data_IF_958733257462
#
_entry.id   IF_958733257462
#
_cell.length_a   1.000
_cell.length_b   1.000
_cell.length_c   1.000
_cell.angle_alpha   90.00
_cell.angle_beta   90.00
_cell.angle_gamma   90.00
#
_symmetry.space_group_name_H-M   'P 1'
#
loop_
_entity.id
_entity.type
_entity.pdbx_description
1 polymer ?
#
# COMPACT_ATOMS: atom_id res chain seq x y z
N UNK A 1 -3.68 9.59 31.88
CA UNK A 1 -4.31 9.84 30.69
C UNK A 1 -5.16 8.56 30.79
N UNK A 2 -6.19 9.03 31.50
CA UNK A 2 -6.89 7.98 31.58
C UNK A 2 -8.15 7.78 30.04
N UNK A 3 -7.42 6.85 29.59
CA UNK A 3 -8.82 5.99 28.14
C UNK A 3 -9.96 5.97 28.78
N UNK A 4 -10.75 7.12 28.64
CA UNK A 4 -12.20 6.85 28.66
C UNK A 4 -12.75 6.06 27.62
N UNK A 5 -13.43 5.19 27.78
CA UNK A 5 -14.06 3.67 26.89
C UNK A 5 -14.29 4.20 25.88
N UNK A 6 -14.37 3.90 24.44
CA UNK A 6 -14.76 4.12 23.00
C UNK A 6 -16.31 4.39 23.56
N UNK A 7 -16.99 5.27 23.67
CA UNK A 7 -19.02 5.43 23.17
C UNK A 7 -18.30 5.22 21.66
N UNK A 8 -19.23 3.83 21.48
CA UNK A 8 -20.04 3.47 19.89
C UNK A 8 -20.06 4.51 19.05
N UNK A 9 -18.89 5.01 18.29
CA UNK A 9 -19.33 6.22 17.45
C UNK A 9 -19.89 5.43 16.29
N UNK A 10 -20.73 5.87 15.73
CA UNK A 10 -21.84 5.51 14.38
C UNK A 10 -20.84 5.14 13.63
N UNK A 11 -20.73 3.80 13.01
CA UNK A 11 -19.87 3.26 12.33
C UNK A 11 -20.09 4.30 10.82
N UNK A 12 -19.45 4.90 11.08
CA UNK A 12 -19.35 5.95 9.08
C UNK A 12 -18.71 4.66 8.46
N UNK A 13 -19.17 4.33 7.78
CA UNK A 13 -18.43 3.47 6.18
C UNK A 13 -18.54 4.94 5.05
N UNK A 14 -17.46 5.65 5.33
CA UNK A 14 -16.96 5.97 4.00
C UNK A 14 -17.41 5.71 2.64
N UNK A 15 -18.42 6.37 1.39
CA UNK A 15 -18.74 5.62 0.52
C UNK A 15 -17.79 5.34 -0.34
N UNK A 16 -17.73 4.04 -1.04
CA UNK A 16 -16.41 3.38 -1.49
C UNK A 16 -16.84 3.61 -2.94
N UNK A 17 -15.77 4.31 -3.91
CA UNK A 17 -16.05 4.91 -5.13
C UNK A 17 -15.82 3.48 -5.88
N UNK A 18 -16.62 2.82 -6.21
CA UNK A 18 -16.76 1.87 -7.02
C UNK A 18 -17.31 2.24 -8.57
N UNK A 19 -16.52 1.06 -9.49
CA UNK A 19 -17.27 1.45 -10.99
C UNK A 19 -18.46 0.46 -11.01
N UNK A 20 -19.28 0.95 -12.34
CA UNK A 20 -20.66 0.04 -12.22
C UNK A 20 -19.95 -1.09 -13.14
N UNK A 21 -20.85 -2.17 -13.12
CA UNK A 21 -20.58 -3.57 -13.73
C UNK A 21 -19.93 -3.77 -14.72
N UNK A 22 -20.17 -2.64 -15.90
CA UNK A 22 -19.86 -2.60 -17.12
C UNK A 22 -18.49 -1.77 -17.50
N UNK A 23 -17.43 -2.05 -17.42
CA UNK A 23 -16.32 -0.80 -17.71
C UNK A 23 -15.31 -1.34 -18.74
N UNK A 24 -15.59 -0.05 -19.87
CA UNK A 24 -15.02 -0.58 -21.25
C UNK A 24 -13.77 0.68 -20.42
N UNK A 25 -12.30 -0.47 -21.17
CA UNK A 25 -11.11 -0.27 -20.68
C UNK A 25 -10.61 1.42 -21.11
N UNK A 26 -11.09 2.05 -21.34
CA UNK A 26 -10.69 3.61 -21.63
C UNK A 26 -11.37 4.13 -20.11
N UNK A 27 -12.31 3.77 -19.75
CA UNK A 27 -13.16 4.63 -18.32
C UNK A 27 -11.82 3.87 -17.15
N UNK A 28 -11.62 2.44 -17.01
CA UNK A 28 -11.00 1.86 -16.29
C UNK A 28 -9.57 2.93 -16.25
N UNK A 29 -8.63 2.94 -17.62
CA UNK A 29 -7.94 4.15 -17.26
C UNK A 29 -7.62 5.74 -17.44
N UNK A 30 -8.85 5.66 -16.88
CA UNK A 30 -9.33 7.37 -16.47
C UNK A 30 -9.08 7.06 -14.87
N UNK A 31 -9.87 6.04 -14.67
CA UNK A 31 -10.39 5.71 -13.09
C UNK A 31 -8.63 5.54 -12.55
N UNK A 32 -7.61 4.51 -13.48
CA UNK A 32 -6.36 4.22 -12.74
C UNK A 32 -5.75 5.90 -12.76
N UNK A 33 -6.09 6.89 -13.16
CA UNK A 33 -5.23 8.27 -13.06
C UNK A 33 -5.88 9.26 -12.21
N UNK A 34 -7.30 9.14 -12.11
CA UNK A 34 -7.80 9.43 -11.00
C UNK A 34 -7.87 9.62 -9.56
N UNK A 35 -8.43 8.53 -9.09
CA UNK A 35 -8.93 7.81 -7.66
C UNK A 35 -8.71 6.28 -8.33
N UNK A 36 -7.84 5.23 -8.13
CA UNK A 36 -7.69 3.94 -8.18
C UNK A 36 -8.46 3.22 -7.52
N UNK A 37 -9.07 3.64 -6.77
CA UNK A 37 -10.59 2.86 -5.89
C UNK A 37 -11.65 2.76 -6.79
N UNK A 38 -11.68 3.99 -8.20
CA UNK A 38 -12.84 3.84 -8.61
C UNK A 38 -12.66 2.95 -9.90
N UNK A 39 -11.38 2.40 -10.20
CA UNK A 39 -11.14 0.90 -11.06
C UNK A 39 -11.48 -0.16 -10.77
N UNK A 40 -12.22 0.09 -9.28
CA UNK A 40 -12.45 -1.79 -9.12
C UNK A 40 -14.01 -1.99 -9.07
N UNK A 41 -14.60 -2.80 -10.26
CA UNK A 41 -15.80 -3.30 -10.07
C UNK A 41 -16.51 -3.27 -8.65
N UNK A 42 -17.86 -3.25 -8.55
CA UNK A 42 -18.43 -3.21 -7.42
C UNK A 42 -18.89 -4.91 -6.70
N UNK A 43 -18.34 -5.33 -7.67
CA UNK A 43 -18.99 -7.15 -7.39
C UNK A 43 -17.09 -7.45 -6.97
N UNK A 44 -16.31 -6.84 -6.71
CA UNK A 44 -15.13 -7.33 -6.05
C UNK A 44 -15.33 -7.50 -4.30
N UNK A 45 -16.24 -6.26 -4.36
CA UNK A 45 -16.98 -6.50 -2.96
C UNK A 45 -17.90 -8.06 -2.58
N UNK A 46 -18.32 -8.67 -3.56
CA UNK A 46 -19.36 -9.53 -3.65
C UNK A 46 -18.97 -10.79 -4.07
N UNK A 47 -17.82 -11.14 -4.55
CA UNK A 47 -17.41 -12.64 -5.38
C UNK A 47 -15.69 -12.76 -4.74
N UNK A 48 -15.31 -13.33 -4.58
CA UNK A 48 -13.89 -14.02 -4.70
C UNK A 48 -13.03 -13.76 -5.92
N UNK A 49 -13.48 -13.58 -7.12
CA UNK A 49 -12.91 -13.21 -8.03
C UNK A 49 -13.52 -12.46 -9.26
N UNK A 50 -12.96 -11.37 -10.01
CA UNK A 50 -13.66 -10.81 -10.87
C UNK A 50 -12.53 -10.86 -12.14
N UNK A 51 -13.21 -11.44 -13.46
CA UNK A 51 -12.40 -10.89 -14.44
C UNK A 51 -12.98 -9.94 -15.73
N UNK A 52 -11.91 -8.89 -15.93
CA UNK A 52 -11.74 -8.29 -16.48
C UNK A 52 -11.38 -8.10 -18.18
N UNK A 53 -11.61 -8.25 -19.06
CA UNK A 53 -11.22 -8.73 -20.15
C UNK A 53 -9.99 -6.84 -20.74
N UNK A 54 -9.19 -7.25 -20.97
CA UNK A 54 -8.20 -6.46 -21.59
C UNK A 54 -8.53 -6.12 -23.12
N UNK A 55 -7.56 -5.06 -23.80
CA UNK A 55 -7.68 -4.90 -25.05
C UNK A 55 -6.32 -5.55 -25.69
N UNK A 56 -6.53 -6.11 -26.62
CA UNK A 56 -5.69 -7.55 -27.28
C UNK A 56 -5.53 -8.95 -26.66
N UNK A 57 -7.07 -9.08 -26.18
CA UNK A 57 -7.25 -10.21 -25.60
C UNK A 57 -6.66 -10.97 -24.19
N UNK A 58 -5.89 -9.68 -23.54
CA UNK A 58 -5.80 -10.20 -22.44
C UNK A 58 -6.83 -10.13 -21.21
N UNK A 59 -6.41 -10.63 -20.30
CA UNK A 59 -7.80 -10.41 -19.11
C UNK A 59 -6.97 -10.06 -17.60
N UNK A 60 -7.44 -9.07 -17.17
CA UNK A 60 -7.22 -8.77 -15.77
C UNK A 60 -7.89 -9.50 -14.55
N UNK A 61 -7.69 -10.06 -13.45
CA UNK A 61 -8.35 -11.15 -12.70
C UNK A 61 -8.03 -10.35 -11.35
N UNK A 62 -8.88 -9.70 -10.36
CA UNK A 62 -8.75 -9.36 -9.34
C UNK A 62 -9.32 -10.21 -8.10
N UNK A 63 -8.49 -10.44 -7.33
CA UNK A 63 -8.78 -11.45 -6.50
C UNK A 63 -9.30 -10.71 -5.11
N UNK A 64 -9.85 -11.15 -4.37
CA UNK A 64 -10.77 -10.41 -3.47
C UNK A 64 -10.76 -11.43 -2.18
N UNK A 65 -10.32 -12.21 -1.85
CA UNK A 65 -10.43 -13.44 -1.15
C UNK A 65 -8.89 -13.62 -0.43
N UNK A 66 -8.60 -13.47 0.96
CA UNK A 66 -7.47 -14.68 1.64
C UNK A 66 -6.88 -15.08 0.98
N UNK A 67 -7.73 -16.15 1.12
CA UNK A 67 -7.19 -17.19 0.20
C UNK A 67 -6.48 -17.18 -1.22
N UNK A 68 -7.44 -16.51 -2.40
CA UNK A 68 -6.68 -16.16 -3.43
C UNK A 68 -5.35 -15.29 -3.61
N UNK A 69 -5.21 -14.42 -2.44
CA UNK A 69 -3.94 -13.54 -2.34
C UNK A 69 -2.97 -14.40 -1.64
N UNK A 70 -2.95 -15.50 -1.00
CA UNK A 70 -2.42 -16.33 -0.75
C UNK A 70 -2.18 -17.70 -1.09
N UNK A 71 -2.98 -18.13 -2.58
CA UNK A 71 -2.58 -18.83 -3.20
C UNK A 71 -1.21 -18.01 -4.26
N UNK A 72 -1.46 -16.88 -5.27
CA UNK A 72 -0.30 -16.16 -5.92
C UNK A 72 0.74 -15.60 -5.41
N UNK A 73 0.28 -15.18 -3.74
CA UNK A 73 1.77 -14.75 -3.34
C UNK A 73 2.78 -16.04 -2.44
N UNK A 74 2.22 -16.96 -1.72
CA UNK A 74 2.89 -17.71 -1.29
C UNK A 74 2.79 -19.12 -2.07
N UNK A 75 1.96 -19.91 -2.30
CA UNK A 75 1.60 -21.19 -2.39
C UNK A 75 1.77 -21.49 -3.98
N UNK A 76 1.64 -20.66 -5.06
CA UNK A 76 2.13 -20.69 -6.95
C UNK A 76 2.87 -19.26 -6.98
N UNK A 77 4.23 -18.73 -5.90
CA UNK A 77 4.90 -17.84 -6.85
C UNK A 77 5.22 -18.00 -7.92
N UNK A 78 6.16 -19.21 -8.27
CA UNK A 78 6.72 -19.35 -9.34
C UNK A 78 6.22 -19.57 -10.46
N UNK A 79 4.56 -19.50 -10.87
CA UNK A 79 3.92 -20.23 -11.87
C UNK A 79 3.17 -18.24 -12.11
N UNK A 80 3.75 -16.71 -11.53
CA UNK A 80 3.35 -15.68 -11.54
C UNK A 80 4.79 -14.91 -11.52
N UNK A 81 4.81 -14.28 -12.54
CA UNK A 81 5.57 -13.46 -12.71
C UNK A 81 5.42 -11.62 -12.83
N UNK A 82 5.87 -10.59 -12.18
CA UNK A 82 5.63 -9.18 -12.03
C UNK A 82 5.40 -8.90 -13.56
N UNK A 83 4.10 -7.75 -14.00
CA UNK A 83 3.89 -7.35 -15.10
C UNK A 83 5.33 -6.22 -15.89
N UNK A 84 5.80 -6.43 -16.94
CA UNK A 84 6.46 -5.93 -17.55
C UNK A 84 6.25 -4.58 -17.59
N UNK A 85 4.93 -3.80 -17.52
CA UNK A 85 4.32 -2.53 -17.33
C UNK A 85 4.88 -2.11 -15.87
N UNK A 86 4.75 -2.39 -14.86
CA UNK A 86 5.70 -2.10 -14.08
C UNK A 86 6.68 -2.01 -14.02
N UNK A 87 7.34 -2.63 -14.35
CA UNK A 87 9.01 -2.40 -14.48
C UNK A 87 9.48 -1.16 -15.11
N UNK A 88 8.52 -0.92 -16.27
CA UNK A 88 8.49 0.65 -17.09
C UNK A 88 8.25 1.67 -16.11
N UNK A 89 7.12 1.70 -15.46
CA UNK A 89 6.80 2.54 -14.59
C UNK A 89 7.76 2.75 -13.58
N UNK A 90 7.81 1.99 -12.93
CA UNK A 90 9.00 1.63 -11.68
C UNK A 90 10.68 1.87 -11.72
N UNK A 91 10.78 1.06 -12.56
CA UNK A 91 12.36 0.82 -13.17
C UNK A 91 13.25 1.95 -12.83
N UNK A 92 13.21 3.08 -13.48
CA UNK A 92 13.84 4.41 -13.33
C UNK A 92 13.60 4.71 -11.78
N UNK A 93 13.19 4.35 -10.60
CA UNK A 93 13.48 4.72 -9.58
C UNK A 93 13.97 3.33 -8.49
N UNK A 94 13.30 2.45 -8.84
CA UNK A 94 13.40 1.37 -8.09
C UNK A 94 14.42 0.54 -8.80
N UNK A 95 15.19 0.62 -9.98
CA UNK A 95 16.37 0.26 -10.54
C UNK A 95 15.99 -1.79 -10.60
N UNK A 96 17.01 -2.62 -9.80
CA UNK A 96 16.89 -3.74 -10.07
C UNK A 96 16.77 -4.25 -8.32
N UNK A 97 16.47 -3.62 -7.48
CA UNK A 97 15.74 -4.01 -6.04
C UNK A 97 14.77 -4.89 -5.97
N UNK A 98 14.34 -4.98 -4.94
CA UNK A 98 13.73 -6.06 -4.17
C UNK A 98 12.36 -6.08 -4.83
N UNK A 99 11.84 -4.75 -4.97
CA UNK A 99 10.45 -5.08 -5.20
C UNK A 99 10.20 -4.86 -7.66
N UNK A 100 10.96 -4.87 -8.10
CA UNK A 100 11.13 -5.31 -9.30
C UNK A 100 12.09 -7.17 -10.00
N UNK A 101 12.75 -7.09 -8.39
CA UNK A 101 13.43 -8.74 -8.36
C UNK A 101 12.00 -9.73 -8.96
N UNK A 102 12.95 -10.50 -9.88
CA UNK A 102 11.67 -12.31 -9.78
C UNK A 102 13.04 -12.71 -9.55
N UNK A 103 12.45 -14.15 -9.47
CA UNK A 103 12.94 -15.67 -9.50
C UNK A 103 14.08 -15.87 -8.14
N UNK A 104 15.25 -16.15 -8.87
CA UNK A 104 16.55 -16.14 -7.30
C UNK A 104 17.36 -14.81 -7.42
N UNK A 105 17.30 -13.89 -8.08
CA UNK A 105 17.22 -12.64 -7.72
C UNK A 105 16.69 -12.21 -6.40
N UNK A 106 15.46 -12.57 -6.75
CA UNK A 106 14.21 -12.13 -5.64
C UNK A 106 14.85 -12.36 -4.26
N UNK A 107 14.63 -14.04 -4.22
CA UNK A 107 15.10 -15.06 -3.41
C UNK A 107 16.35 -14.88 -2.43
N UNK A 108 17.09 -14.15 -3.15
CA UNK A 108 18.29 -13.65 -2.50
C UNK A 108 18.75 -12.32 -1.81
N UNK A 109 18.30 -11.42 -2.51
CA UNK A 109 17.63 -10.33 -1.85
C UNK A 109 16.61 -10.47 -0.72
N UNK A 110 15.58 -11.02 -0.87
CA UNK A 110 14.73 -11.39 0.34
C UNK A 110 15.52 -11.60 1.53
N UNK A 111 15.99 -13.18 1.37
CA UNK A 111 17.38 -13.61 2.37
C UNK A 111 17.99 -12.71 3.04
N UNK A 112 18.79 -11.87 2.30
CA UNK A 112 19.80 -11.05 2.83
C UNK A 112 19.11 -9.80 3.45
N UNK A 113 17.64 -9.28 2.75
CA UNK A 113 17.15 -8.03 3.91
C UNK A 113 15.83 -8.65 4.74
N UNK A 114 15.76 -9.80 5.10
CA UNK A 114 14.66 -10.18 5.57
C UNK A 114 14.93 -10.30 7.68
N UNK A 115 16.01 -10.58 7.82
CA UNK A 115 17.23 -10.50 8.94
C UNK A 115 16.83 -8.97 9.70
N UNK A 116 16.90 -7.96 8.97
CA UNK A 116 16.27 -6.45 9.16
C UNK A 116 15.12 -6.53 9.47
N UNK A 117 14.24 -7.03 9.77
CA UNK A 117 13.01 -6.66 9.86
C UNK A 117 12.09 -7.87 10.63
N UNK A 118 12.64 -8.17 11.54
CA UNK A 118 12.81 -9.47 13.04
C UNK A 118 12.14 -8.91 13.92
N UNK A 119 11.46 -9.32 14.60
CA UNK A 119 11.24 -9.01 16.36
C UNK A 119 12.06 -8.30 16.83
N UNK A 120 13.38 -8.65 16.73
CA UNK A 120 14.75 -7.95 17.30
C UNK A 120 14.81 -6.70 17.27
N UNK A 121 14.70 -6.32 15.61
CA UNK A 121 14.72 -4.75 15.33
C UNK A 121 13.85 -3.79 15.54
N UNK A 122 12.41 -4.42 15.93
CA UNK A 122 11.14 -3.90 16.12
C UNK A 122 11.12 -2.52 17.55
N UNK A 123 12.41 -3.17 18.76
CA UNK A 123 12.19 -1.79 19.55
C UNK A 123 13.12 -0.72 19.06
N UNK A 124 14.63 -1.00 18.50
CA UNK A 124 15.03 0.36 17.56
C UNK A 124 13.88 0.68 16.60
N UNK A 125 13.29 0.35 15.72
CA UNK A 125 12.41 1.55 14.70
C UNK A 125 11.32 1.73 15.58
N UNK A 126 10.59 1.21 17.20
CA UNK A 126 9.82 1.36 17.47
C UNK A 126 10.13 2.92 18.14
N UNK A 127 11.34 3.59 18.75
CA UNK A 127 11.42 4.29 19.07
C UNK A 127 11.71 5.77 17.93
N UNK A 128 12.24 5.28 16.71
CA UNK A 128 12.09 6.52 15.53
C UNK A 128 10.70 6.33 15.47
N UNK A 129 9.73 5.70 15.31
CA UNK A 129 7.82 5.71 15.29
C UNK A 129 7.64 6.56 16.43
N UNK A 130 8.20 6.55 17.56
CA UNK A 130 7.84 7.13 18.53
C UNK A 130 7.82 8.78 18.59
N UNK A 131 9.26 8.90 18.16
CA UNK A 131 10.34 10.47 18.15
C UNK A 131 8.94 11.22 17.14
N UNK A 132 9.08 10.65 15.50
CA UNK A 132 8.45 11.27 14.51
C UNK A 132 7.12 11.66 15.35
N UNK A 133 6.34 10.56 15.86
CA UNK A 133 4.39 10.86 15.97
C UNK A 133 4.13 11.72 17.42
N UNK A 134 5.37 11.98 17.88
CA UNK A 134 6.00 12.99 18.98
C UNK A 134 5.67 14.60 18.37
N UNK A 135 6.84 14.38 17.17
CA UNK A 135 6.95 15.77 16.75
C UNK A 135 6.01 16.32 15.97
N UNK A 136 5.22 15.44 15.31
CA UNK A 136 3.71 15.09 14.35
C UNK A 136 2.28 16.06 15.78
N UNK A 137 2.56 15.58 16.51
CA UNK A 137 1.38 15.96 18.37
C UNK A 137 2.01 17.15 18.01
N UNK A 138 3.01 17.86 18.54
CA UNK A 138 3.35 18.69 18.30
C UNK A 138 2.95 19.57 17.65
N UNK A 139 3.29 19.40 16.45
CA UNK A 139 3.44 20.29 15.08
C UNK A 139 1.36 20.76 15.04
N UNK A 140 0.77 19.61 15.02
CA UNK A 140 -0.84 19.84 15.24
C UNK A 140 -1.19 20.40 16.25
N UNK A 141 -0.61 20.26 17.59
CA UNK A 141 -1.27 20.90 18.47
C UNK A 141 -0.96 22.23 18.21
N UNK A 142 0.08 22.93 17.56
CA UNK A 142 0.91 24.51 17.59
C UNK A 142 -0.52 25.03 16.12
N UNK A 143 -0.72 24.01 15.38
CA UNK A 143 -1.69 24.68 14.27
C UNK A 143 -2.74 24.49 14.69
N UNK A 144 -3.46 25.00 15.55
CA UNK A 144 -4.80 24.85 16.38
C UNK A 144 -5.48 25.85 15.81
N UNK A 145 -6.12 26.13 14.36
CA UNK A 145 -6.78 26.77 13.68
C UNK A 145 -7.54 26.47 12.81
N UNK A 146 -7.04 26.50 11.04
CA UNK A 146 -7.92 26.07 10.28
C UNK A 146 -7.59 24.48 10.07
N UNK A 147 -8.71 24.07 9.33
CA UNK A 147 -8.51 22.28 9.31
C UNK A 147 -6.89 22.27 8.85
N UNK A 148 -6.47 20.82 9.84
CA UNK A 148 -5.00 20.08 9.45
C UNK A 148 -4.99 19.59 8.16
N UNK A 149 -3.55 20.02 6.73
CA UNK A 149 -3.53 18.92 6.38
C UNK A 149 -3.37 17.54 6.65
N UNK A 150 -4.09 16.60 7.61
CA UNK A 150 -3.70 15.46 7.92
C UNK A 150 -2.65 14.10 7.08
N UNK A 151 -3.14 14.21 4.93
CA UNK A 151 -2.66 13.86 4.53
C UNK A 151 -0.75 14.24 4.55
N UNK A 152 -0.84 15.38 4.37
CA UNK A 152 0.44 16.05 4.33
C UNK A 152 1.31 15.51 5.41
N UNK A 153 0.77 15.59 6.79
CA UNK A 153 1.30 15.31 7.68
C UNK A 153 2.01 13.86 8.46
N UNK A 154 0.72 13.01 7.91
CA UNK A 154 0.73 11.64 7.46
C UNK A 154 2.05 11.44 7.04
N UNK A 155 2.19 11.71 5.33
CA UNK A 155 3.49 11.40 4.52
C UNK A 155 4.68 11.98 5.05
N UNK A 156 4.66 13.07 6.14
CA UNK A 156 5.76 13.28 6.62
C UNK A 156 5.98 12.79 7.72
N UNK A 157 5.10 12.31 8.82
CA UNK A 157 6.00 11.01 9.64
C UNK A 157 6.35 9.81 9.03
N UNK A 158 6.08 9.34 7.98
CA UNK A 158 6.23 8.18 7.44
C UNK A 158 7.25 8.29 6.46
N UNK A 159 7.47 9.68 5.88
CA UNK A 159 9.11 9.60 5.28
C UNK A 159 9.89 9.84 6.05
N UNK A 160 9.89 10.60 7.45
CA UNK A 160 10.63 10.82 8.63
C UNK A 160 11.40 9.42 9.27
N UNK A 161 9.68 8.28 9.63
CA UNK A 161 10.49 7.49 9.93
C UNK A 161 11.05 6.02 9.19
N UNK A 162 10.89 6.80 7.73
CA UNK A 162 11.94 5.83 6.85
C UNK A 162 13.14 6.08 6.79
N UNK A 163 13.17 7.30 6.44
CA UNK A 163 14.46 8.09 6.02
C UNK A 163 15.49 8.02 7.41
N UNK A 164 15.01 8.21 8.42
CA UNK A 164 15.61 8.19 9.86
C UNK A 164 16.14 6.70 10.34
N UNK A 165 15.20 5.46 10.23
CA UNK A 165 15.31 3.97 10.16
C UNK A 165 16.24 3.25 9.30
N UNK A 166 16.41 3.45 8.37
CA UNK A 166 16.70 3.20 6.92
C UNK A 166 18.13 3.49 6.94
N UNK A 167 18.13 5.01 6.84
CA UNK A 167 19.03 5.42 6.41
C UNK A 167 20.35 6.15 7.05
N UNK A 168 19.58 6.47 8.88
CA UNK A 168 20.22 6.88 9.82
C UNK A 168 20.43 8.90 9.26
N UNK A 169 19.23 9.27 8.41
CA UNK A 169 19.62 10.88 8.06
C UNK A 169 18.08 11.40 8.90
N UNK A 170 18.93 12.68 9.99
CA UNK A 170 17.58 13.26 10.32
C UNK A 170 17.99 14.18 9.07
N UNK A 171 16.02 14.39 9.12
CA UNK A 171 15.38 15.09 8.21
C UNK A 171 15.15 16.27 9.16
#
# INVERSE_FOLDING_TARGET
LSLTAPGTLPAYAPPVPTLAERVGWLRLLGAFRRNTLEAFPRACLDVPAVTIPLPGGGRMVLLSTPEGARHVLLTATDDFVRLPAGRRVIGPIAGRGLVLADGEAWRHQRKVLAPAFTPRTLPLMLRFVARSAEESCRRLEAGLGPPADLRGEMQRVTLDVATTSMFSLET
#
